data_IF_639907060366
#
_entry.id   IF_639907060366
#
_cell.length_a   1.000
_cell.length_b   1.000
_cell.length_c   1.000
_cell.angle_alpha   90.00
_cell.angle_beta   90.00
_cell.angle_gamma   90.00
#
_symmetry.space_group_name_H-M   'P 1'
#
loop_
_entity.id
_entity.type
_entity.pdbx_description
1 polymer ?
#
# COMPACT_ATOMS: atom_id res chain seq x y z
N UNK A 1 -40.32 -18.03 36.26
CA UNK A 1 -40.23 -17.98 34.91
C UNK A 1 -39.85 -16.96 34.04
N UNK A 2 -40.92 -15.64 34.59
CA UNK A 2 -40.34 -14.29 33.36
C UNK A 2 -39.08 -13.43 33.79
N UNK A 3 -38.35 -13.71 34.76
CA UNK A 3 -37.13 -12.94 35.13
C UNK A 3 -36.09 -13.04 33.90
N UNK A 4 -35.98 -14.68 33.64
CA UNK A 4 -35.00 -14.79 32.51
C UNK A 4 -34.88 -14.14 31.06
N UNK A 5 -36.25 -14.11 30.67
CA UNK A 5 -36.25 -13.63 29.40
C UNK A 5 -36.07 -12.41 29.21
N UNK A 6 -36.09 -11.55 30.21
CA UNK A 6 -35.88 -9.55 30.33
C UNK A 6 -34.60 -9.80 30.39
N UNK A 7 -33.51 -10.57 31.17
CA UNK A 7 -32.18 -10.69 30.73
C UNK A 7 -31.41 -10.76 29.58
N UNK A 8 -32.07 -11.93 29.05
CA UNK A 8 -31.69 -11.85 27.45
C UNK A 8 -31.68 -10.94 26.53
N UNK A 9 -33.23 -10.59 26.50
CA UNK A 9 -33.23 -9.55 25.53
C UNK A 9 -32.42 -7.75 26.14
N UNK A 10 -32.00 -7.52 27.16
CA UNK A 10 -31.20 -6.54 27.36
C UNK A 10 -29.75 -7.36 26.98
N UNK A 11 -29.52 -8.36 27.02
CA UNK A 11 -28.22 -8.79 26.44
C UNK A 11 -27.81 -8.85 24.42
N UNK A 12 -29.13 -8.75 24.18
CA UNK A 12 -29.21 -8.79 22.60
C UNK A 12 -29.71 -7.46 22.31
N UNK A 13 -30.04 -6.48 22.82
CA UNK A 13 -29.84 -4.83 22.92
C UNK A 13 -28.39 -4.42 22.69
N UNK A 14 -27.65 -4.87 23.39
CA UNK A 14 -26.19 -4.25 23.92
C UNK A 14 -25.67 -5.05 22.85
N UNK A 15 -25.58 -5.81 22.19
CA UNK A 15 -24.68 -6.63 21.49
C UNK A 15 -24.82 -5.64 20.20
N UNK A 16 -26.40 -5.16 19.82
CA UNK A 16 -26.08 -4.28 18.45
C UNK A 16 -25.76 -3.13 18.36
N UNK A 17 -25.03 -2.44 19.60
CA UNK A 17 -24.80 -1.13 19.70
C UNK A 17 -23.05 -1.06 19.40
N UNK A 18 -22.62 -1.99 19.85
CA UNK A 18 -21.17 -2.20 19.56
C UNK A 18 -20.35 -2.99 18.21
N UNK A 19 -21.57 -3.05 17.18
CA UNK A 19 -21.45 -3.29 15.42
C UNK A 19 -21.76 -2.59 14.86
N UNK A 20 -21.23 -1.22 15.30
CA UNK A 20 -21.82 0.22 14.07
C UNK A 20 -20.13 -0.53 13.26
N UNK A 21 -20.15 -0.69 11.99
CA UNK A 21 -19.36 -0.73 11.03
C UNK A 21 -18.52 0.65 10.69
N UNK A 22 -17.64 0.72 11.27
CA UNK A 22 -16.70 2.09 11.58
C UNK A 22 -16.38 1.97 9.55
N UNK A 23 -17.08 3.15 8.97
CA UNK A 23 -16.43 3.47 7.94
C UNK A 23 -15.38 4.18 7.01
N UNK A 24 -15.00 3.20 6.70
CA UNK A 24 -13.26 3.42 6.15
C UNK A 24 -13.39 4.87 4.84
N UNK A 25 -12.72 5.74 6.07
CA UNK A 25 -13.07 7.15 5.36
C UNK A 25 -11.42 7.15 4.29
N UNK A 26 -11.64 6.89 3.08
CA UNK A 26 -10.23 7.18 1.95
C UNK A 26 -10.13 8.72 1.89
N UNK A 27 -8.96 8.52 1.75
CA UNK A 27 -8.42 10.43 1.53
C UNK A 27 -9.73 10.29 0.03
N UNK A 28 -10.09 11.90 -0.19
CA UNK A 28 -10.63 12.24 -1.68
C UNK A 28 -9.60 11.80 -2.62
N UNK A 29 -9.84 11.06 -4.24
CA UNK A 29 -8.65 11.49 -4.80
C UNK A 29 -7.99 13.11 -5.15
N UNK A 30 -6.70 12.90 -4.90
CA UNK A 30 -6.12 14.46 -5.45
C UNK A 30 -6.47 14.75 -7.08
N UNK A 31 -5.91 15.97 -7.27
CA UNK A 31 -5.96 16.78 -8.65
C UNK A 31 -5.02 15.59 -9.42
N UNK A 32 -4.41 14.85 -9.20
CA UNK A 32 -3.39 14.34 -10.17
C UNK A 32 -4.09 12.63 -10.11
N UNK A 33 -4.74 12.26 -11.36
CA UNK A 33 -5.27 10.64 -11.57
C UNK A 33 -4.39 10.01 -12.19
N UNK A 34 -3.32 10.33 -12.76
CA UNK A 34 -2.64 9.47 -13.50
C UNK A 34 -1.44 8.70 -12.32
N UNK A 35 -1.40 7.38 -12.74
CA UNK A 35 -0.76 6.43 -12.43
C UNK A 35 0.23 6.12 -13.30
N UNK A 36 1.56 5.84 -13.34
CA UNK A 36 2.89 5.51 -13.80
C UNK A 36 3.58 4.48 -13.60
N UNK A 37 3.39 3.05 -14.26
CA UNK A 37 3.96 1.69 -13.91
C UNK A 37 5.00 1.55 -14.64
N UNK A 38 5.94 1.55 -13.51
CA UNK A 38 8.01 1.83 -13.34
C UNK A 38 7.95 0.02 -13.39
N UNK A 39 7.92 -0.42 -14.12
CA UNK A 39 8.08 -1.91 -14.12
C UNK A 39 9.08 -2.39 -14.61
N UNK A 40 9.65 -3.32 -13.34
CA UNK A 40 11.48 -3.72 -13.47
C UNK A 40 12.91 -2.14 -13.14
N UNK A 41 11.93 -1.30 -12.32
CA UNK A 41 13.05 0.01 -12.12
C UNK A 41 13.44 -0.37 -10.89
N UNK A 42 14.82 0.03 -10.77
CA UNK A 42 15.53 -0.14 -9.31
C UNK A 42 15.00 1.32 -8.38
N UNK A 43 14.71 1.27 -6.86
CA UNK A 43 14.08 2.13 -6.54
C UNK A 43 14.78 3.35 -6.38
N UNK A 44 15.74 3.52 -6.60
CA UNK A 44 17.05 4.69 -6.73
C UNK A 44 16.85 5.55 -8.11
N UNK A 45 16.57 4.56 -9.27
CA UNK A 45 15.68 4.86 -10.77
C UNK A 45 14.47 5.67 -10.33
N UNK A 46 13.54 5.05 -9.50
CA UNK A 46 12.10 5.32 -9.69
C UNK A 46 12.26 7.09 -8.53
N UNK A 47 13.28 6.74 -7.89
CA UNK A 47 12.75 8.18 -6.79
C UNK A 47 13.68 9.60 -7.84
N UNK A 48 14.59 9.08 -8.89
CA UNK A 48 14.87 10.05 -9.77
C UNK A 48 13.63 10.33 -10.50
N UNK A 49 12.98 9.44 -10.64
CA UNK A 49 11.75 10.17 -12.09
C UNK A 49 10.76 10.53 -11.62
N UNK A 50 10.48 10.74 -10.15
CA UNK A 50 9.50 11.05 -9.19
C UNK A 50 10.05 12.87 -9.67
N UNK A 51 11.45 13.12 -9.10
CA UNK A 51 12.11 14.56 -8.87
C UNK A 51 11.94 14.89 -10.84
N UNK A 52 12.58 14.34 -11.52
CA UNK A 52 13.12 15.01 -12.86
C UNK A 52 11.80 15.11 -13.84
N UNK A 53 10.53 14.28 -13.72
CA UNK A 53 9.62 13.67 -14.65
C UNK A 53 8.33 14.09 -14.62
N UNK A 54 8.45 12.98 -13.40
CA UNK A 54 6.68 12.54 -13.11
C UNK A 54 6.59 13.62 -12.25
N UNK A 55 6.85 14.41 -10.63
CA UNK A 55 6.03 14.88 -10.45
C UNK A 55 6.12 16.40 -11.14
N UNK A 56 6.70 16.63 -12.03
CA UNK A 56 6.76 18.00 -13.07
C UNK A 56 5.36 17.46 -13.95
N UNK A 57 5.58 16.59 -14.42
CA UNK A 57 4.57 16.36 -15.44
C UNK A 57 3.30 16.28 -14.97
N UNK A 58 3.17 16.30 -13.27
CA UNK A 58 1.67 16.10 -12.49
C UNK A 58 1.10 14.56 -12.71
N UNK A 59 1.98 13.49 -12.59
CA UNK A 59 1.65 12.18 -12.33
C UNK A 59 1.20 12.11 -10.28
N UNK A 60 0.14 11.16 -10.45
CA UNK A 60 -0.09 11.17 -8.76
C UNK A 60 0.40 10.26 -8.30
N UNK A 61 0.82 9.27 -9.09
CA UNK A 61 1.06 7.55 -8.77
C UNK A 61 2.01 7.23 -9.35
N UNK A 62 2.87 6.19 -8.71
CA UNK A 62 3.82 5.16 -9.00
C UNK A 62 2.96 3.61 -8.79
N UNK A 63 3.48 2.90 -9.52
CA UNK A 63 3.36 1.17 -9.31
C UNK A 63 4.37 1.21 -9.60
N UNK A 64 5.23 -0.21 -8.66
CA UNK A 64 6.55 -0.60 -8.83
C UNK A 64 6.07 -1.67 -8.70
N UNK A 65 7.48 -2.55 -9.41
CA UNK A 65 7.33 -4.09 -9.49
C UNK A 65 7.52 -4.76 -7.75
N UNK A 66 7.12 -5.68 -7.44
CA UNK A 66 7.09 -6.31 -5.97
C UNK A 66 7.97 -6.08 -4.94
N UNK A 67 8.33 -5.30 -3.92
CA UNK A 67 9.54 -4.99 -3.30
C UNK A 67 9.81 -6.04 -2.37
N UNK A 68 9.11 -6.95 -2.00
CA UNK A 68 8.88 -8.01 -1.28
C UNK A 68 9.89 -9.35 -1.55
N UNK A 69 10.97 -10.04 -0.51
CA UNK A 69 11.98 -10.43 -0.93
C UNK A 69 11.11 -11.76 -1.35
N UNK A 70 11.49 -12.66 -3.12
CA UNK A 70 11.10 -13.45 -3.74
C UNK A 70 12.53 -14.41 -4.13
N UNK A 71 11.81 -15.57 -5.05
CA UNK A 71 12.82 -16.50 -5.38
C UNK A 71 13.87 -15.77 -6.23
N UNK A 72 15.29 -16.48 -6.19
CA UNK A 72 16.40 -15.84 -7.06
C UNK A 72 16.24 -16.11 -8.62
N UNK A 73 16.22 -15.41 -9.07
CA UNK A 73 16.63 -15.81 -10.96
C UNK A 73 16.39 -14.33 -11.73
N UNK A 74 16.86 -14.14 -12.54
CA UNK A 74 16.91 -12.88 -14.00
C UNK A 74 15.66 -12.39 -14.35
N UNK A 75 14.75 -13.86 -14.45
CA UNK A 75 13.31 -13.08 -15.08
C UNK A 75 12.20 -12.29 -14.52
N UNK A 76 11.66 -11.56 -14.81
CA UNK A 76 11.08 -10.45 -14.20
C UNK A 76 9.47 -11.26 -13.79
N UNK A 77 9.10 -12.12 -13.99
CA UNK A 77 8.09 -13.26 -12.96
C UNK A 77 8.44 -13.43 -11.43
N UNK A 78 9.86 -13.87 -11.34
CA UNK A 78 10.50 -13.97 -10.36
C UNK A 78 10.05 -13.24 -9.16
N UNK A 79 9.83 -11.88 -8.91
CA UNK A 79 9.46 -10.92 -8.59
C UNK A 79 7.68 -11.39 -7.55
N UNK A 80 7.35 -12.16 -8.42
CA UNK A 80 5.84 -12.54 -8.23
C UNK A 80 5.54 -14.12 -7.32
N UNK A 81 6.76 -14.76 -7.00
CA UNK A 81 7.24 -15.86 -6.09
C UNK A 81 8.01 -15.56 -4.77
N UNK A 82 7.08 -14.40 -3.91
CA UNK A 82 7.33 -14.33 -2.61
C UNK A 82 8.28 -15.40 -1.73
N UNK A 83 9.02 -14.89 -0.75
CA UNK A 83 9.74 -15.91 -0.05
C UNK A 83 9.19 -15.48 1.22
N UNK A 84 9.22 -14.12 1.94
CA UNK A 84 8.79 -13.77 2.42
C UNK A 84 8.50 -11.98 2.33
N UNK A 85 7.88 -11.07 3.54
CA UNK A 85 7.74 -9.64 3.78
C UNK A 85 8.64 -8.85 3.45
N UNK A 86 10.11 -9.55 4.08
CA UNK A 86 11.36 -8.46 3.78
C UNK A 86 11.36 -7.72 2.57
N UNK A 87 11.02 -6.60 2.72
CA UNK A 87 11.89 -5.31 1.41
C UNK A 87 13.54 -6.12 1.06
N UNK A 88 13.43 -6.64 0.55
CA UNK A 88 15.10 -7.30 -0.29
C UNK A 88 14.80 -8.13 -1.67
N UNK A 89 15.30 -7.42 -2.60
CA UNK A 89 15.37 -8.09 -3.88
C UNK A 89 16.11 -7.28 -4.84
N UNK A 90 16.28 -7.74 -5.99
CA UNK A 90 16.91 -7.17 -7.42
C UNK A 90 17.21 -5.81 -7.41
N UNK A 91 15.98 -5.44 -7.05
CA UNK A 91 15.16 -4.01 -7.24
C UNK A 91 15.73 -2.96 -6.49
N UNK A 92 16.07 -3.15 -5.12
CA UNK A 92 16.93 -2.74 -4.03
C UNK A 92 16.74 -3.49 -2.60
N UNK A 93 16.95 -2.76 -1.46
CA UNK A 93 17.04 -3.34 -0.31
C UNK A 93 15.57 -2.55 0.80
N UNK A 94 15.59 -2.44 1.94
CA UNK A 94 14.34 -1.39 2.45
C UNK A 94 14.87 -0.27 2.93
N UNK A 95 16.16 0.16 2.64
CA UNK A 95 16.45 1.92 2.93
C UNK A 95 16.26 2.50 1.57
N UNK A 96 16.50 1.93 0.53
CA UNK A 96 16.13 2.25 -1.28
C UNK A 96 14.87 2.36 -1.36
N UNK A 97 14.06 1.32 -1.25
CA UNK A 97 12.91 2.01 -1.02
C UNK A 97 12.07 2.88 -0.02
N UNK A 98 12.77 2.91 1.14
CA UNK A 98 12.42 3.88 1.87
C UNK A 98 12.78 5.68 1.64
N UNK A 99 13.86 5.46 0.62
CA UNK A 99 14.05 6.89 0.21
C UNK A 99 13.42 7.35 -1.14
N UNK A 100 13.10 5.81 -2.07
CA UNK A 100 12.22 6.42 -3.03
C UNK A 100 10.40 6.73 -2.72
N UNK A 101 10.13 5.74 -1.83
CA UNK A 101 8.77 6.95 -0.92
C UNK A 101 9.31 8.02 -0.33
N UNK A 102 9.66 8.34 -0.04
CA UNK A 102 10.38 10.03 0.91
C UNK A 102 10.50 10.77 -0.64
N UNK A 103 11.29 10.54 -1.28
CA UNK A 103 11.26 11.73 -2.25
C UNK A 103 10.23 11.69 -3.33
N UNK A 104 9.70 10.77 -3.52
CA UNK A 104 8.52 10.69 -4.34
C UNK A 104 7.29 11.29 -3.58
N UNK A 105 7.54 11.15 -2.71
CA UNK A 105 6.33 11.97 -1.94
C UNK A 105 6.30 13.71 -2.26
N UNK A 106 8.20 13.83 -1.70
CA UNK A 106 8.09 15.34 -2.03
C UNK A 106 8.27 15.75 -2.95
N UNK A 107 8.21 15.09 -4.21
CA UNK A 107 7.90 15.34 -5.46
C UNK A 107 6.36 15.71 -6.18
N UNK A 108 5.49 15.26 -4.99
CA UNK A 108 3.88 15.30 -5.12
C UNK A 108 2.83 13.82 -5.40
#
# INVERSE_FOLDING_TARGET
MAGRHLFAAAALAAAAIVMNPTSAQASPPGTKDVTAVLFEWKFASVARECTTTLGPAGYGYIQVSPPAEHIQGPQWWTSYQPVSYKIAGRLGDRAAFQNMVNTCHAAG
#
